data_IF_971992774511
#
_entry.id   IF_971992774511
#
_cell.length_a   1.000
_cell.length_b   1.000
_cell.length_c   1.000
_cell.angle_alpha   90.00
_cell.angle_beta   90.00
_cell.angle_gamma   90.00
#
_symmetry.space_group_name_H-M   'P 1'
#
loop_
_entity.id
_entity.type
_entity.pdbx_description
1 polymer ?
#
# COMPACT_ATOMS: atom_id res chain seq x y z
N UNK A 1 3.21 -0.81 13.07
CA UNK A 1 3.62 -0.43 11.52
C UNK A 1 1.99 -1.22 11.01
N UNK A 2 1.72 -0.42 9.79
CA UNK A 2 0.44 -0.76 9.27
C UNK A 2 0.46 -1.60 8.71
N UNK A 3 -1.17 -2.22 7.69
CA UNK A 3 -0.75 -3.33 7.07
C UNK A 3 -0.50 -2.97 5.77
N UNK A 4 0.79 -3.54 5.30
CA UNK A 4 1.28 -3.56 3.94
C UNK A 4 -0.04 -3.88 3.26
N UNK A 5 -0.23 -2.94 2.55
CA UNK A 5 -1.16 -2.70 1.16
C UNK A 5 0.12 -3.23 -0.03
N UNK A 6 0.73 -4.04 -0.35
CA UNK A 6 1.18 -3.68 -1.85
C UNK A 6 0.46 -3.17 -2.68
N UNK A 7 1.18 -1.96 -3.63
CA UNK A 7 0.30 -1.42 -5.00
C UNK A 7 1.28 -1.86 -5.88
N UNK A 8 0.63 -1.81 -7.23
CA UNK A 8 1.12 -2.27 -8.25
C UNK A 8 0.07 -1.73 -9.17
N UNK A 9 0.53 -1.72 -10.46
CA UNK A 9 -0.09 -1.73 -11.81
C UNK A 9 -0.42 -2.69 -12.60
N UNK A 10 -1.00 -2.61 -13.03
CA UNK A 10 -2.35 -3.69 -14.21
C UNK A 10 -2.08 -3.00 -14.86
N UNK A 11 -1.24 -3.87 -16.33
CA UNK A 11 -1.16 -3.62 -17.85
C UNK A 11 -2.66 -3.94 -18.38
N UNK A 12 -3.25 -2.92 -18.72
CA UNK A 12 -4.61 -2.81 -19.62
C UNK A 12 -4.05 -2.06 -20.62
N UNK A 13 -3.43 -3.00 -21.78
CA UNK A 13 -2.84 -2.88 -23.44
C UNK A 13 -4.74 -2.86 -23.89
N UNK A 14 -5.29 -1.80 -24.74
CA UNK A 14 -6.11 -1.51 -26.13
C UNK A 14 -6.33 -3.03 -26.59
N UNK A 15 -4.60 -3.47 -26.69
CA UNK A 15 -4.39 -4.67 -28.01
C UNK A 15 -4.37 -5.82 -27.39
N UNK A 16 -5.55 -6.59 -27.31
CA UNK A 16 -6.01 -7.69 -26.12
C UNK A 16 -5.11 -8.94 -27.75
N UNK A 17 -4.85 -8.77 -28.44
CA UNK A 17 -4.09 -9.26 -29.88
C UNK A 17 -2.59 -9.99 -29.45
N UNK A 18 -2.28 -8.70 -28.43
CA UNK A 18 -0.22 -9.17 -27.93
C UNK A 18 -0.53 -10.12 -26.68
N UNK A 19 -1.89 -10.01 -25.80
CA UNK A 19 -1.89 -11.12 -24.83
C UNK A 19 -1.68 -12.05 -25.18
N UNK A 20 -2.32 -13.07 -26.67
CA UNK A 20 -2.31 -14.29 -26.69
C UNK A 20 -0.99 -14.62 -26.81
N UNK A 21 -0.58 -14.35 -27.59
CA UNK A 21 1.47 -14.35 -27.43
C UNK A 21 2.09 -15.04 -26.63
N UNK A 22 2.38 -14.97 -25.14
CA UNK A 22 2.87 -14.52 -24.07
C UNK A 22 1.93 -16.04 -23.29
N UNK A 23 1.47 -17.12 -23.67
CA UNK A 23 1.51 -18.52 -22.39
C UNK A 23 3.08 -18.50 -22.25
N UNK A 24 3.12 -18.30 -21.41
CA UNK A 24 4.62 -18.88 -20.83
C UNK A 24 4.37 -20.10 -20.19
N UNK A 25 4.80 -21.34 -21.21
CA UNK A 25 4.99 -23.02 -20.58
C UNK A 25 5.99 -22.94 -19.68
N UNK A 26 5.33 -23.17 -18.37
CA UNK A 26 5.68 -23.75 -17.36
C UNK A 26 6.76 -23.43 -16.19
N UNK A 27 6.00 -22.04 -15.62
CA UNK A 27 6.12 -21.09 -14.13
C UNK A 27 4.77 -21.59 -13.15
N UNK A 28 5.12 -22.51 -12.18
CA UNK A 28 3.98 -22.55 -11.03
C UNK A 28 4.00 -21.35 -10.46
N UNK A 29 2.90 -20.39 -10.92
CA UNK A 29 2.71 -19.57 -10.05
C UNK A 29 2.31 -19.83 -8.99
N UNK A 30 3.41 -19.07 -7.78
CA UNK A 30 3.30 -19.42 -6.10
C UNK A 30 1.51 -18.45 -5.98
N UNK A 31 0.67 -19.09 -6.02
CA UNK A 31 -0.65 -18.50 -4.77
C UNK A 31 -0.43 -17.83 -3.99
N UNK A 32 -0.14 -19.26 -3.26
CA UNK A 32 0.40 -19.44 -1.67
C UNK A 32 0.79 -17.89 -1.19
N UNK A 33 2.05 -17.76 -2.16
CA UNK A 33 2.78 -16.17 -1.74
C UNK A 33 1.84 -15.21 -2.16
N UNK A 34 1.13 -14.81 -3.55
CA UNK A 34 0.40 -13.89 -3.44
C UNK A 34 -0.58 -13.30 -2.23
N UNK A 35 -1.11 -14.84 -1.62
CA UNK A 35 -2.07 -14.86 -0.44
C UNK A 35 -0.74 -13.72 0.79
N UNK A 36 -0.19 -14.57 0.98
CA UNK A 36 0.90 -13.90 2.12
C UNK A 36 1.58 -12.07 1.49
N UNK A 37 1.72 -11.81 0.67
CA UNK A 37 2.08 -10.64 0.00
C UNK A 37 1.00 -9.76 -0.01
N UNK A 38 -0.43 -10.47 -0.09
CA UNK A 38 -1.65 -9.15 0.33
C UNK A 38 -2.24 -9.23 1.52
N UNK A 39 -1.89 -10.11 2.45
CA UNK A 39 -2.87 -10.24 3.46
C UNK A 39 -1.46 -9.71 4.82
N UNK A 40 -2.03 -9.41 5.52
CA UNK A 40 -1.33 -9.01 6.94
C UNK A 40 -1.07 -10.47 7.61
N UNK A 41 -1.72 -11.25 7.79
CA UNK A 41 -1.51 -12.60 7.84
C UNK A 41 -3.11 -13.18 7.92
N UNK A 42 -2.64 -14.75 7.76
CA UNK A 42 -3.67 -15.59 8.04
C UNK A 42 -4.60 -16.34 9.29
N UNK A 43 -5.34 -15.83 9.83
CA UNK A 43 -6.30 -16.52 11.37
C UNK A 43 -6.59 -17.85 10.64
N UNK A 44 -6.15 -18.70 11.45
CA UNK A 44 -6.58 -20.28 11.16
C UNK A 44 -8.21 -20.35 11.97
N UNK A 45 -8.63 -19.25 12.67
CA UNK A 45 -10.07 -19.41 13.02
C UNK A 45 -10.75 -18.90 12.10
N UNK A 46 -10.44 -17.87 11.30
CA UNK A 46 -11.26 -16.92 10.57
C UNK A 46 -11.45 -17.63 9.03
N UNK A 47 -10.04 -18.49 8.74
CA UNK A 47 -9.97 -18.84 6.87
C UNK A 47 -8.78 -19.74 7.01
N UNK A 48 -9.56 -20.97 7.81
CA UNK A 48 -8.82 -22.24 7.49
C UNK A 48 -8.21 -23.07 6.63
N UNK A 49 -9.02 -23.18 5.96
CA UNK A 49 -8.70 -23.35 4.62
C UNK A 49 -7.30 -23.19 3.86
N UNK A 50 -7.45 -22.08 3.76
CA UNK A 50 -5.92 -20.86 3.32
C UNK A 50 -5.07 -21.30 4.35
N UNK A 51 -5.39 -21.06 5.46
CA UNK A 51 -4.38 -21.37 6.61
C UNK A 51 -3.40 -22.84 6.01
N UNK A 52 -3.87 -23.68 6.28
CA UNK A 52 -3.77 -25.49 5.55
C UNK A 52 -2.62 -25.39 4.37
N UNK A 53 -3.35 -24.89 3.51
CA UNK A 53 -3.03 -24.25 1.88
C UNK A 53 -1.81 -23.64 2.12
N UNK A 54 -1.72 -22.76 2.62
CA UNK A 54 -0.15 -21.65 3.32
C UNK A 54 0.66 -22.47 3.76
N UNK A 55 0.43 -23.30 4.80
CA UNK A 55 1.09 -24.38 5.52
C UNK A 55 1.75 -25.52 5.17
N UNK A 56 0.42 -26.07 4.09
CA UNK A 56 1.69 -27.05 2.96
C UNK A 56 2.45 -26.92 2.23
N UNK A 57 2.49 -25.67 1.65
CA UNK A 57 3.59 -24.73 0.96
C UNK A 57 4.67 -24.37 1.45
N UNK A 58 4.66 -23.99 2.78
CA UNK A 58 5.83 -23.29 3.55
C UNK A 58 7.37 -23.64 3.40
N UNK A 59 7.61 -25.21 3.08
CA UNK A 59 9.08 -24.95 2.48
C UNK A 59 9.69 -24.14 0.94
N UNK A 60 8.96 -24.35 0.12
CA UNK A 60 8.66 -23.28 -1.17
C UNK A 60 8.67 -22.15 -0.62
N UNK A 61 7.73 -21.90 0.02
CA UNK A 61 7.64 -20.59 0.15
C UNK A 61 8.96 -19.58 0.82
N UNK A 62 9.27 -20.40 1.93
CA UNK A 62 10.52 -19.64 2.96
C UNK A 62 11.99 -19.77 2.37
N UNK A 63 12.13 -20.70 0.87
CA UNK A 63 13.30 -20.32 0.33
C UNK A 63 13.22 -18.96 -0.53
N UNK A 64 11.98 -19.17 -1.14
CA UNK A 64 11.41 -17.40 -1.99
C UNK A 64 12.23 -16.20 -0.67
N UNK A 65 10.97 -16.66 0.55
CA UNK A 65 11.07 -14.96 1.33
C UNK A 65 12.19 -14.69 1.29
N UNK A 66 13.10 -16.06 2.19
CA UNK A 66 13.97 -15.80 3.11
C UNK A 66 15.15 -15.20 1.86
N UNK A 67 15.62 -15.94 1.04
CA UNK A 67 16.41 -15.86 0.00
C UNK A 67 16.34 -14.40 -0.86
N UNK A 68 15.51 -14.08 -1.19
CA UNK A 68 14.97 -13.00 -2.26
C UNK A 68 14.40 -11.99 -1.55
N UNK A 69 13.75 -11.71 -0.48
CA UNK A 69 12.94 -10.92 0.31
C UNK A 69 13.74 -10.72 1.16
N UNK A 70 14.27 -11.44 1.87
CA UNK A 70 15.08 -11.37 3.41
C UNK A 70 13.99 -10.75 4.29
N UNK A 71 12.43 -11.70 3.73
CA UNK A 71 11.42 -11.51 4.86
C UNK A 71 11.49 -13.43 5.70
N UNK A 72 10.54 -12.96 6.94
CA UNK A 72 10.64 -14.19 7.86
C UNK A 72 8.94 -14.36 7.43
N UNK A 73 8.82 -15.95 7.87
CA UNK A 73 7.51 -16.30 7.94
C UNK A 73 7.27 -17.00 9.46
N UNK A 74 6.69 -16.09 9.92
CA UNK A 74 5.99 -16.92 11.36
C UNK A 74 4.59 -18.02 11.51
N UNK A 75 4.57 -18.92 11.63
CA UNK A 75 4.20 -19.88 11.49
C UNK A 75 3.80 -20.97 12.99
N UNK A 76 2.38 -20.62 13.40
CA UNK A 76 1.75 -21.18 14.70
C UNK A 76 0.56 -21.65 14.54
N UNK A 77 0.11 -22.24 15.78
CA UNK A 77 -1.15 -22.96 15.70
C UNK A 77 -2.66 -21.80 15.76
N UNK A 78 -2.07 -20.37 16.05
CA UNK A 78 -2.75 -19.01 15.67
C UNK A 78 -3.20 -18.75 14.15
N UNK A 79 -1.59 -18.24 13.69
CA UNK A 79 -1.81 -17.76 12.78
C UNK A 79 -0.46 -18.14 11.61
N UNK A 80 -0.73 -17.70 10.27
CA UNK A 80 0.36 -17.67 9.45
C UNK A 80 0.65 -16.15 8.90
N UNK A 81 2.07 -15.63 9.13
CA UNK A 81 2.28 -14.32 8.94
C UNK A 81 3.57 -13.90 8.06
N UNK A 82 3.65 -13.30 7.02
CA UNK A 82 4.95 -12.82 6.60
C UNK A 82 5.38 -11.41 7.24
N UNK A 83 6.67 -11.45 7.56
CA UNK A 83 6.92 -10.07 8.17
C UNK A 83 7.49 -9.14 7.12
N UNK A 84 6.47 -8.22 6.61
CA UNK A 84 7.00 -7.49 5.56
C UNK A 84 7.54 -6.24 6.01
N UNK A 85 8.87 -6.07 6.16
CA UNK A 85 9.51 -4.57 6.41
C UNK A 85 9.97 -3.92 5.21
N UNK A 86 9.24 -2.60 4.45
CA UNK A 86 9.73 -1.81 2.95
C UNK A 86 11.07 -1.82 3.93
N UNK A 87 12.33 -1.56 2.28
CA UNK A 87 13.03 -0.61 2.19
C UNK A 87 12.84 0.69 2.79
N UNK A 88 11.75 1.03 1.91
CA UNK A 88 11.77 2.85 2.27
C UNK A 88 10.28 2.89 2.75
N UNK A 89 9.54 3.61 3.53
CA UNK A 89 8.31 3.72 4.25
C UNK A 89 8.18 4.97 3.04
N UNK A 90 6.88 4.47 2.61
CA UNK A 90 6.04 5.43 1.74
C UNK A 90 4.81 5.92 2.43
N UNK A 91 4.19 6.50 2.55
CA UNK A 91 2.87 7.23 2.86
C UNK A 91 1.42 5.82 2.25
N UNK A 92 1.51 5.41 2.04
CA UNK A 92 0.34 4.32 1.04
C UNK A 92 0.67 3.15 2.20
N UNK A 93 1.86 2.93 3.01
CA UNK A 93 2.02 2.12 3.81
C UNK A 93 1.63 2.01 5.32
N UNK A 94 0.90 3.16 5.09
CA UNK A 94 0.26 3.23 6.87
C UNK A 94 -0.99 2.57 6.47
N UNK A 95 -1.99 2.60 7.63
CA UNK A 95 -3.34 2.30 8.27
C UNK A 95 -3.93 3.16 7.28
N UNK A 96 -4.45 2.89 6.21
CA UNK A 96 -5.37 3.76 5.16
C UNK A 96 -6.81 3.71 5.78
N UNK A 97 -7.48 3.26 6.56
CA UNK A 97 -8.44 3.84 7.54
C UNK A 97 -8.30 4.96 8.36
N UNK A 98 -7.21 5.52 8.52
CA UNK A 98 -6.44 6.30 9.77
C UNK A 98 -6.28 7.61 9.20
N UNK A 99 -6.95 8.74 9.78
CA UNK A 99 -7.06 10.12 9.69
C UNK A 99 -6.15 11.00 10.28
N UNK A 100 -5.65 10.46 11.86
CA UNK A 100 -4.89 11.05 12.45
C UNK A 100 -4.27 10.46 13.42
N UNK A 101 -2.99 11.15 13.83
CA UNK A 101 -1.99 10.51 15.00
C UNK A 101 -2.63 9.41 16.39
N UNK A 102 -3.89 10.27 16.76
CA UNK A 102 -4.25 10.28 17.96
C UNK A 102 -4.54 8.79 17.66
N UNK A 103 -5.42 7.98 16.26
CA UNK A 103 -5.69 6.77 16.11
C UNK A 103 -4.61 6.08 15.67
N UNK A 104 -3.45 6.26 15.66
CA UNK A 104 -1.84 5.16 15.68
C UNK A 104 -1.91 5.23 17.33
N UNK A 105 -2.13 6.27 18.50
CA UNK A 105 -1.81 6.44 20.03
C UNK A 105 -2.96 5.18 20.59
N UNK A 106 -4.18 5.30 20.19
CA UNK A 106 -5.09 4.88 20.51
C UNK A 106 -4.68 3.08 20.26
N UNK A 107 -4.62 2.64 18.74
CA UNK A 107 -3.81 1.43 18.61
C UNK A 107 -3.09 1.02 19.11
N UNK A 108 -1.50 1.72 19.41
CA UNK A 108 -0.74 1.23 20.40
C UNK A 108 -1.03 1.05 21.77
N UNK A 109 -1.79 1.68 22.37
CA UNK A 109 -2.69 1.55 23.70
C UNK A 109 -3.59 0.08 23.86
N UNK A 110 -4.20 0.06 22.88
CA UNK A 110 -5.07 -1.09 22.59
C UNK A 110 -4.40 -2.25 22.41
N UNK A 111 -2.63 -2.26 21.80
CA UNK A 111 -2.11 -3.60 21.61
C UNK A 111 -1.30 -3.90 23.03
N UNK A 112 -1.21 -2.83 23.91
CA UNK A 112 -1.02 -2.89 25.35
C UNK A 112 -1.80 -3.22 26.10
N UNK A 113 -2.70 -2.91 26.17
CA UNK A 113 -4.04 -3.08 27.16
C UNK A 113 -4.16 -5.22 26.81
N UNK A 114 -4.42 -5.40 25.54
CA UNK A 114 -4.46 -6.91 25.17
C UNK A 114 -3.27 -7.57 25.69
N UNK A 115 -2.37 -7.29 25.57
CA UNK A 115 -0.68 -7.77 25.99
C UNK A 115 -1.13 -8.82 27.18
N UNK A 116 -1.36 -7.88 28.51
CA UNK A 116 -2.07 -7.93 29.74
C UNK A 116 -3.19 -8.77 29.71
N UNK A 117 -3.47 -9.69 28.99
CA UNK A 117 -4.87 -10.55 28.55
C UNK A 117 -4.40 -11.65 28.35
N UNK A 118 -4.86 -12.95 28.35
CA UNK A 118 -4.95 -13.89 27.61
C UNK A 118 -5.67 -14.34 26.67
N UNK A 119 -5.30 -15.02 25.82
CA UNK A 119 -6.60 -15.32 24.37
C UNK A 119 -7.97 -16.00 25.23
N UNK A 120 -9.04 -15.28 24.27
CA UNK A 120 -10.19 -15.85 24.40
C UNK A 120 -11.09 -14.52 25.84
N UNK A 121 -9.92 -14.19 26.52
CA UNK A 121 -10.66 -12.95 27.59
C UNK A 121 -11.35 -12.30 26.82
N UNK A 122 -12.44 -11.98 27.59
CA UNK A 122 -13.40 -10.69 27.65
C UNK A 122 -13.11 -9.71 28.23
N UNK A 123 -13.65 -8.67 27.73
CA UNK A 123 -13.23 -7.37 28.33
C UNK A 123 -14.45 -6.26 27.34
N UNK A 124 -15.10 -5.51 28.54
CA UNK A 124 -16.07 -4.02 27.83
C UNK A 124 -15.34 -2.74 27.30
N UNK A 125 -16.14 -2.15 26.64
CA UNK A 125 -15.36 -1.13 26.04
C UNK A 125 -15.07 -0.01 27.15
N UNK A 126 -16.14 0.25 28.20
CA UNK A 126 -15.31 1.13 29.54
C UNK A 126 -13.90 0.66 29.67
N UNK A 127 -13.74 -0.99 30.47
CA UNK A 127 -12.34 -1.25 30.70
C UNK A 127 -11.10 -0.36 29.51
N UNK A 128 -11.42 -0.79 28.47
CA UNK A 128 -10.28 -0.21 27.60
C UNK A 128 -10.57 1.45 27.83
N UNK A 129 -11.38 2.02 27.41
CA UNK A 129 -11.59 3.76 27.77
C UNK A 129 -10.45 4.24 29.03
N UNK A 130 -10.93 3.64 29.95
CA UNK A 130 -10.11 4.06 31.17
C UNK A 130 -8.63 3.66 31.38
N UNK A 131 -8.45 2.52 30.36
CA UNK A 131 -7.09 2.20 30.40
C UNK A 131 -6.55 2.96 29.63
N UNK A 132 -7.14 3.39 28.37
CA UNK A 132 -6.53 4.79 27.52
C UNK A 132 -6.40 6.05 28.24
N UNK A 133 -7.24 6.28 29.14
CA UNK A 133 -7.56 7.66 30.17
C UNK A 133 -6.01 7.92 30.83
N UNK A 134 -6.07 6.43 31.30
CA UNK A 134 -4.99 6.80 32.58
C UNK A 134 -3.63 6.57 31.77
N UNK A 135 -3.25 6.17 30.39
CA UNK A 135 -1.91 6.35 29.66
C UNK A 135 -1.74 7.27 28.58
N UNK A 136 -2.84 8.15 28.27
CA UNK A 136 -2.78 9.08 27.18
C UNK A 136 -3.89 10.28 28.13
N UNK A 137 -3.69 10.85 29.04
CA UNK A 137 -4.02 11.53 29.98
C UNK A 137 -4.40 13.17 28.96
N UNK A 138 -5.61 13.52 29.03
CA UNK A 138 -5.70 14.83 28.41
C UNK A 138 -6.73 15.11 27.68
N UNK A 139 -7.29 16.41 26.64
CA UNK A 139 -8.23 16.04 25.19
C UNK A 139 -8.21 15.12 24.60
N UNK A 140 -7.09 14.17 24.40
CA UNK A 140 -7.10 13.24 23.55
C UNK A 140 -8.00 11.58 24.21
N UNK A 141 -8.35 12.04 25.46
CA UNK A 141 -8.91 11.04 25.74
C UNK A 141 -10.05 11.22 26.60
N UNK A 142 -10.82 12.27 26.52
CA UNK A 142 -12.12 13.00 26.63
C UNK A 142 -13.08 12.26 25.54
N UNK A 143 -13.53 11.44 26.53
CA UNK A 143 -14.64 10.52 26.12
C UNK A 143 -16.32 11.45 25.96
N UNK A 144 -16.78 12.46 25.94
CA UNK A 144 -17.55 13.21 26.25
C UNK A 144 -17.68 13.87 24.69
N UNK A 145 -16.31 13.99 24.08
CA UNK A 145 -16.09 14.54 22.38
C UNK A 145 -16.49 13.39 22.22
N UNK A 146 -17.95 13.64 21.27
CA UNK A 146 -17.85 12.77 19.42
C UNK A 146 -16.94 12.76 18.78
N UNK A 147 -15.51 13.44 18.16
CA UNK A 147 -15.03 13.33 17.65
C UNK A 147 -13.73 12.29 18.28
N UNK A 148 -13.22 11.84 19.51
CA UNK A 148 -12.49 11.34 20.04
C UNK A 148 -13.14 9.60 20.36
N UNK A 149 -14.71 9.82 20.03
CA UNK A 149 -15.52 8.32 20.35
C UNK A 149 -15.15 7.80 19.13
N UNK A 150 -15.56 8.84 17.67
CA UNK A 150 -15.35 8.15 16.70
C UNK A 150 -13.95 7.55 16.09
N UNK A 151 -12.88 8.47 16.87
CA UNK A 151 -11.41 7.95 16.51
C UNK A 151 -11.17 6.34 17.09
N UNK A 152 -12.03 6.30 18.75
CA UNK A 152 -11.57 5.10 18.75
C UNK A 152 -12.36 4.00 18.30
N UNK A 153 -13.85 4.03 18.10
CA UNK A 153 -14.31 3.06 17.49
C UNK A 153 -14.13 2.78 15.60
N UNK A 154 -13.15 3.70 15.06
CA UNK A 154 -12.75 3.76 13.91
C UNK A 154 -11.41 2.58 14.13
N UNK A 155 -10.86 2.70 14.92
CA UNK A 155 -8.96 1.56 15.56
C UNK A 155 -10.02 0.10 15.74
N UNK A 156 -11.34 0.33 16.71
CA UNK A 156 -11.65 -0.89 17.04
C UNK A 156 -12.17 -1.54 16.06
N UNK A 157 -12.82 -1.05 14.75
CA UNK A 157 -13.28 -1.77 13.79
C UNK A 157 -12.12 -1.88 13.16
N UNK A 158 -11.03 -1.31 12.85
CA UNK A 158 -9.69 -1.88 12.41
C UNK A 158 -9.24 -2.98 12.91
N UNK A 159 -9.18 -3.39 14.59
CA UNK A 159 -9.14 -4.40 15.04
C UNK A 159 -9.72 -5.42 15.15
N UNK A 160 -11.04 -5.40 14.49
CA UNK A 160 -12.19 -6.23 14.23
C UNK A 160 -11.36 -7.17 12.97
N UNK A 161 -11.86 -5.84 11.85
CA UNK A 161 -11.42 -6.34 10.91
C UNK A 161 -9.96 -6.93 10.69
N UNK A 162 -9.14 -6.92 11.18
CA UNK A 162 -8.10 -7.64 11.47
C UNK A 162 -7.90 -8.66 11.96
N UNK A 163 -8.95 -8.86 12.93
CA UNK A 163 -8.86 -9.87 14.06
C UNK A 163 -7.71 -10.20 15.16
N UNK A 164 -7.89 -9.07 15.76
CA UNK A 164 -6.78 -8.83 16.79
C UNK A 164 -7.74 -9.05 17.91
N UNK A 165 -9.25 -8.48 17.70
CA UNK A 165 -10.52 -8.73 18.63
C UNK A 165 -11.45 -9.15 17.89
N UNK A 166 -12.18 -9.88 18.52
CA UNK A 166 -13.61 -10.27 18.06
C UNK A 166 -14.88 -9.35 18.88
N UNK A 167 -16.23 -8.78 18.31
CA UNK A 167 -17.32 -8.65 19.23
C UNK A 167 -18.37 -9.77 19.43
N UNK A 168 -18.19 -10.00 20.60
CA UNK A 168 -18.92 -10.67 21.45
C UNK A 168 -20.75 -10.58 21.78
N UNK A 169 -20.84 -9.20 21.89
CA UNK A 169 -21.65 -8.51 22.16
C UNK A 169 -22.43 -7.20 22.60
N UNK A 170 -23.07 -6.40 21.71
CA UNK A 170 -23.40 -5.40 21.43
C UNK A 170 -23.09 -4.77 19.98
N UNK A 171 -23.03 -3.37 20.09
CA UNK A 171 -22.50 -2.40 18.87
C UNK A 171 -22.23 -1.47 19.31
N UNK A 172 -20.93 -0.71 18.29
CA UNK A 172 -20.14 0.30 18.54
C UNK A 172 -20.69 1.23 18.11
N UNK A 173 -22.07 1.59 17.41
CA UNK A 173 -22.31 2.75 17.16
C UNK A 173 -23.15 3.25 18.88
N UNK A 174 -23.25 2.25 19.48
CA UNK A 174 -23.80 2.86 20.85
C UNK A 174 -22.73 3.36 21.73
N UNK A 175 -21.58 3.44 21.51
CA UNK A 175 -20.53 4.14 22.13
C UNK A 175 -20.23 5.06 21.29
N UNK A 176 -20.67 5.44 19.59
CA UNK A 176 -20.33 6.90 19.44
C UNK A 176 -21.55 8.15 19.92
N UNK A 177 -22.67 7.10 20.08
CA UNK A 177 -24.05 8.25 20.14
C UNK A 177 -23.97 8.43 21.82
N UNK A 178 -23.66 7.78 22.66
CA UNK A 178 -23.55 8.04 23.89
C UNK A 178 -22.07 7.20 24.74
N UNK A 179 -21.31 8.08 25.64
CA UNK A 179 -20.30 7.71 26.20
C UNK A 179 -20.66 6.22 27.12
N UNK A 180 -21.52 6.41 27.57
CA UNK A 180 -21.84 5.13 28.58
C UNK A 180 -22.85 3.65 27.52
N UNK A 181 -22.27 3.82 26.11
CA UNK A 181 -22.15 2.59 25.22
C UNK A 181 -21.40 1.56 25.50
N UNK A 182 -22.16 0.53 26.11
CA UNK A 182 -21.38 -0.96 25.59
C UNK A 182 -21.14 -1.61 25.03
N UNK A 183 -19.89 -2.27 24.77
CA UNK A 183 -19.43 -3.30 23.89
C UNK A 183 -18.53 -4.45 24.86
N UNK A 184 -19.20 -5.98 24.05
CA UNK A 184 -18.49 -6.94 24.45
C UNK A 184 -17.14 -7.24 23.54
N UNK A 185 -16.13 -7.35 23.88
CA UNK A 185 -14.82 -7.46 22.56
C UNK A 185 -14.02 -8.66 23.72
N UNK A 186 -13.43 -9.57 22.76
CA UNK A 186 -12.90 -11.15 23.24
C UNK A 186 -11.24 -10.91 22.22
N UNK A 187 -10.31 -11.33 23.17
CA UNK A 187 -8.61 -10.83 22.93
C UNK A 187 -8.63 -12.01 22.12
N UNK A 188 -8.22 -12.15 20.75
CA UNK A 188 -8.10 -12.90 19.69
C UNK A 188 -7.13 -13.83 19.74
N UNK A 189 -5.76 -13.28 20.91
CA UNK A 189 -4.26 -13.38 21.06
C UNK A 189 -3.79 -12.60 19.84
N UNK A 190 -4.10 -12.61 18.87
CA UNK A 190 -3.42 -12.03 17.60
C UNK A 190 -2.56 -10.82 17.34
N UNK A 191 -2.73 -10.18 18.85
CA UNK A 191 -2.18 -8.49 19.43
C UNK A 191 -0.89 -9.02 19.31
N UNK A 192 -0.16 -10.10 19.68
CA UNK A 192 1.04 -10.19 20.02
C UNK A 192 2.11 -10.50 18.69
N UNK A 193 1.70 -10.76 17.56
CA UNK A 193 1.86 -10.52 16.16
C UNK A 193 1.84 -9.33 15.42
N UNK A 194 1.26 -8.41 16.30
CA UNK A 194 0.87 -7.08 15.04
C UNK A 194 1.79 -6.44 14.78
N UNK A 195 3.04 -6.25 16.31
CA UNK A 195 3.90 -5.73 15.87
C UNK A 195 4.95 -6.50 15.36
N UNK A 196 6.27 -5.88 14.74
CA UNK A 196 7.49 -6.89 14.88
C UNK A 196 7.96 -6.69 16.19
N UNK A 197 9.00 -7.52 16.42
CA UNK A 197 9.82 -7.80 17.23
C UNK A 197 11.17 -7.27 17.04
N UNK A 198 11.55 -6.23 17.57
CA UNK A 198 12.81 -5.26 17.74
C UNK A 198 13.58 -6.27 18.18
N UNK A 199 15.37 -6.20 17.43
CA UNK A 199 16.10 -7.01 17.84
C UNK A 199 16.95 -5.71 19.26
N UNK A 200 16.65 -4.44 19.01
CA UNK A 200 16.87 -2.86 20.26
C UNK A 200 15.74 -2.76 20.88
N UNK A 201 15.79 -2.51 22.15
CA UNK A 201 14.76 -1.09 22.64
C UNK A 201 14.32 -0.63 21.87
N UNK A 202 13.07 -0.55 21.34
CA UNK A 202 12.28 0.33 20.76
C UNK A 202 12.56 2.33 20.79
N UNK A 203 13.00 2.34 22.33
CA UNK A 203 13.47 3.71 22.89
C UNK A 203 14.82 3.88 22.36
N UNK A 204 15.64 2.95 21.96
CA UNK A 204 17.03 3.31 21.57
C UNK A 204 16.94 3.53 20.02
N UNK A 205 15.64 3.82 19.00
CA UNK A 205 15.73 4.13 17.89
C UNK A 205 15.19 5.81 17.78
N UNK A 206 15.98 6.81 17.17
CA UNK A 206 15.95 8.09 16.99
C UNK A 206 15.09 8.41 15.78
N UNK A 207 15.46 7.46 14.45
CA UNK A 207 14.95 7.85 13.17
C UNK A 207 13.81 6.68 12.65
N UNK A 208 13.18 7.16 12.22
CA UNK A 208 12.14 6.08 11.33
C UNK A 208 13.64 4.44 9.86
N UNK A 209 14.79 5.38 10.17
CA UNK A 209 15.35 4.52 9.12
C UNK A 209 15.87 3.36 10.32
N UNK A 210 16.57 4.26 11.18
CA UNK A 210 17.18 2.81 11.94
C UNK A 210 16.33 1.52 12.44
N UNK A 211 15.01 1.50 11.98
CA UNK A 211 13.77 0.54 12.40
C UNK A 211 14.42 -0.59 10.92
N UNK A 212 14.77 0.22 10.09
CA UNK A 212 15.36 -0.65 8.93
C UNK A 212 16.91 -1.61 8.73
N UNK A 213 17.41 -0.37 9.67
CA UNK A 213 19.06 -0.60 9.83
C UNK A 213 19.26 -2.17 10.56
N UNK A 214 18.33 -2.19 11.51
CA UNK A 214 18.03 -3.30 12.53
C UNK A 214 18.34 -4.52 12.77
N UNK A 215 17.77 -4.92 10.75
CA UNK A 215 17.41 -6.39 9.96
C UNK A 215 18.62 -6.93 9.49
N UNK A 216 19.26 -5.94 8.99
CA UNK A 216 20.02 -5.91 7.96
C UNK A 216 21.87 -5.96 8.68
N UNK A 217 21.60 -5.61 10.16
CA UNK A 217 23.37 -5.88 10.87
C UNK A 217 23.32 -7.43 10.71
N UNK A 218 22.22 -8.27 11.24
CA UNK A 218 22.45 -9.73 11.47
C UNK A 218 22.88 -10.70 9.98
N UNK A 219 22.55 -9.47 9.16
CA UNK A 219 22.79 -10.47 8.01
C UNK A 219 23.87 -10.24 6.93
N UNK A 220 25.03 -10.41 7.99
CA UNK A 220 26.00 -10.55 7.23
C UNK A 220 26.99 -9.35 6.44
N UNK A 221 28.28 -9.48 6.64
CA UNK A 221 29.48 -8.81 5.57
C UNK A 221 28.95 -9.20 4.10
N UNK A 222 28.14 -9.76 3.95
CA UNK A 222 27.67 -10.44 2.03
C UNK A 222 26.79 -9.34 1.63
N UNK A 223 27.37 -8.11 1.47
CA UNK A 223 27.12 -7.30 0.50
C UNK A 223 25.92 -7.16 -0.47
N UNK A 224 26.04 -8.56 -0.87
CA UNK A 224 25.15 -9.06 -1.55
C UNK A 224 24.06 -9.70 -1.71
N UNK A 225 23.97 -9.84 -0.58
CA UNK A 225 22.42 -10.61 -0.24
C UNK A 225 21.59 -9.44 0.04
N UNK A 226 22.24 -8.84 1.17
CA UNK A 226 20.90 -7.05 1.39
C UNK A 226 20.87 -6.25 0.40
N UNK A 227 21.54 -6.70 -0.85
CA UNK A 227 21.25 -5.65 -1.81
C UNK A 227 20.59 -5.92 -2.92
N UNK A 228 19.98 -7.21 -3.16
CA UNK A 228 19.46 -8.41 -3.75
C UNK A 228 18.12 -8.53 -2.68
N UNK A 229 18.36 -8.02 -1.62
CA UNK A 229 16.90 -8.43 -0.56
C UNK A 229 15.97 -6.66 -1.00
N UNK A 230 16.84 -5.79 -0.79
CA UNK A 230 16.11 -4.19 -1.17
C UNK A 230 15.72 -4.39 -2.38
N UNK A 231 16.58 -4.71 -3.71
CA UNK A 231 15.60 -4.51 -4.77
C UNK A 231 14.63 -5.36 -5.24
N UNK A 232 14.41 -6.65 -5.20
CA UNK A 232 13.41 -7.55 -4.40
C UNK A 232 12.16 -6.71 -3.83
N UNK A 233 12.24 -6.27 -2.72
CA UNK A 233 11.54 -5.99 -2.19
C UNK A 233 10.75 -4.59 -2.27
N UNK A 234 12.15 -3.63 -3.26
CA UNK A 234 11.20 -2.68 -3.82
C UNK A 234 10.31 -2.83 -4.83
N UNK A 235 10.79 -3.59 -5.63
CA UNK A 235 9.59 -4.02 -6.88
C UNK A 235 9.12 -5.30 -6.50
N UNK A 236 8.70 -5.33 -5.07
CA UNK A 236 7.50 -5.95 -5.13
C UNK A 236 6.49 -5.42 -4.16
N UNK A 237 7.15 -4.14 -2.78
CA UNK A 237 6.42 -3.36 -2.54
C UNK A 237 6.16 -2.45 -2.96
N UNK A 238 6.31 -1.68 -3.62
CA UNK A 238 6.02 -0.59 -3.88
C UNK A 238 5.82 -0.03 -5.53
N UNK A 239 5.26 0.75 -6.26
CA UNK A 239 4.86 0.75 -7.46
C UNK A 239 5.90 1.30 -8.55
N UNK A 240 7.28 1.64 -8.23
CA UNK A 240 7.85 1.61 -9.28
C UNK A 240 9.52 1.71 -8.13
N UNK A 241 10.29 1.78 -8.51
CA UNK A 241 11.84 1.83 -7.97
C UNK A 241 12.47 3.01 -8.63
N UNK A 242 12.96 3.79 -8.18
CA UNK A 242 13.45 4.96 -8.98
C UNK A 242 14.89 4.59 -8.22
N UNK A 243 16.05 5.27 -9.25
CA UNK A 243 17.46 5.60 -9.11
C UNK A 243 17.53 6.50 -7.54
N UNK A 244 16.77 7.59 -7.60
CA UNK A 244 17.16 8.10 -6.91
C UNK A 244 16.51 7.78 -5.80
N UNK A 245 15.69 6.94 -5.16
CA UNK A 245 15.75 6.39 -3.94
C UNK A 245 16.18 5.28 -2.99
N UNK A 246 17.12 5.17 -3.54
CA UNK A 246 17.85 3.96 -3.09
C UNK A 246 19.19 4.46 -3.24
N UNK A 247 20.48 3.25 -2.59
CA UNK A 247 21.68 3.78 -3.40
C UNK A 247 21.93 3.28 -4.75
N UNK A 248 22.70 3.78 -4.92
CA UNK A 248 23.10 3.77 -6.28
C UNK A 248 23.80 2.30 -6.95
N UNK A 249 24.26 1.49 -5.93
CA UNK A 249 24.39 0.39 -6.02
C UNK A 249 23.46 -0.80 -6.48
N UNK A 250 22.21 -0.39 -5.74
CA UNK A 250 20.98 -1.16 -6.05
C UNK A 250 20.40 -1.22 -7.61
N UNK A 251 20.24 0.19 -8.08
CA UNK A 251 20.34 0.30 -9.37
C UNK A 251 21.10 -0.37 -10.64
N UNK A 252 22.25 -0.33 -9.58
CA UNK A 252 23.47 -1.52 -10.58
C UNK A 252 23.39 -2.69 -10.24
N UNK A 253 22.79 -3.25 -9.39
CA UNK A 253 22.29 -4.16 -9.60
C UNK A 253 21.29 -5.17 -10.42
N UNK A 254 20.47 -4.54 -10.43
CA UNK A 254 19.55 -4.14 -11.79
C UNK A 254 19.73 -4.63 -13.42
N UNK A 255 21.04 -3.45 -13.12
CA UNK A 255 21.84 -3.57 -14.56
C UNK A 255 22.43 -4.63 -14.81
N UNK A 256 22.82 -5.27 -14.14
CA UNK A 256 23.77 -6.12 -14.34
C UNK A 256 23.16 -7.77 -14.25
N UNK A 257 21.98 -8.24 -13.12
CA UNK A 257 20.89 -9.22 -12.87
C UNK A 257 19.65 -9.01 -13.32
N UNK A 258 19.33 -7.66 -14.01
CA UNK A 258 17.71 -7.26 -14.39
C UNK A 258 17.12 -8.59 -14.83
N UNK A 259 17.69 -9.11 -16.19
CA UNK A 259 17.38 -10.09 -17.38
C UNK A 259 17.06 -11.69 -16.36
N UNK A 260 17.63 -11.56 -15.34
CA UNK A 260 17.61 -12.76 -14.65
C UNK A 260 16.32 -12.90 -13.22
N UNK A 261 16.56 -11.26 -12.71
CA UNK A 261 15.40 -11.19 -11.45
C UNK A 261 14.01 -10.94 -12.30
N UNK A 262 13.75 -10.74 -13.89
CA UNK A 262 12.65 -10.63 -14.65
C UNK A 262 12.45 -12.09 -14.94
N UNK A 263 13.05 -12.64 -15.34
CA UNK A 263 13.01 -14.17 -15.68
C UNK A 263 12.23 -14.99 -14.41
N UNK A 264 12.83 -14.61 -13.18
CA UNK A 264 12.65 -15.08 -11.66
C UNK A 264 11.23 -14.73 -11.18
N UNK A 265 10.85 -13.28 -11.45
CA UNK A 265 9.67 -12.72 -10.72
C UNK A 265 8.54 -13.47 -11.99
N UNK A 266 9.03 -13.17 -12.95
CA UNK A 266 7.74 -13.62 -14.06
C UNK A 266 7.46 -15.39 -14.12
N UNK A 267 8.27 -15.86 -13.52
CA UNK A 267 8.18 -17.33 -13.11
C UNK A 267 7.12 -17.75 -11.78
N UNK A 268 7.74 -16.73 -10.69
CA UNK A 268 6.41 -16.95 -9.96
C UNK A 268 5.15 -16.15 -9.77
N UNK A 269 5.29 -14.75 -10.27
CA UNK A 269 4.24 -14.28 -10.67
C UNK A 269 3.65 -14.37 -11.73
N UNK A 270 2.54 -13.87 -11.98
CA UNK A 270 1.68 -14.08 -13.47
C UNK A 270 2.41 -12.01 -13.32
N UNK A 271 3.21 -11.43 -13.82
CA UNK A 271 3.55 -10.10 -14.16
C UNK A 271 5.14 -10.29 -15.13
N UNK A 272 5.32 -9.09 -15.49
CA UNK A 272 6.39 -8.44 -16.42
C UNK A 272 7.65 -7.23 -15.65
N UNK A 273 8.67 -7.66 -15.84
CA UNK A 273 9.78 -6.86 -14.84
C UNK A 273 10.25 -5.67 -16.42
N UNK A 274 9.84 -4.23 -16.05
CA UNK A 274 10.20 -3.47 -16.71
C UNK A 274 11.30 -2.47 -16.42
N UNK A 275 12.33 -2.64 -16.83
CA UNK A 275 13.56 -2.09 -16.53
C UNK A 275 14.32 -0.72 -17.20
N UNK A 276 14.16 0.40 -16.94
CA UNK A 276 14.78 1.85 -17.58
C UNK A 276 16.06 2.27 -17.14
N UNK A 277 16.63 3.45 -18.14
CA UNK A 277 17.49 4.16 -17.48
C UNK A 277 17.59 4.64 -15.92
N UNK A 278 16.64 5.37 -15.56
CA UNK A 278 16.41 5.66 -14.01
C UNK A 278 15.02 4.99 -13.16
N UNK A 279 14.94 3.86 -13.69
CA UNK A 279 13.56 3.33 -12.89
C UNK A 279 13.54 1.89 -12.73
N UNK A 280 12.25 1.27 -12.77
CA UNK A 280 11.80 -0.12 -12.57
C UNK A 280 10.64 -0.66 -12.10
N UNK A 281 10.05 -1.50 -12.86
CA UNK A 281 8.61 -1.70 -12.07
C UNK A 281 8.24 -2.55 -12.45
N UNK A 282 7.09 -3.52 -11.91
CA UNK A 282 6.71 -4.91 -12.16
C UNK A 282 5.00 -4.30 -12.06
N UNK A 283 5.14 -4.64 -13.33
CA UNK A 283 3.52 -4.75 -14.21
C UNK A 283 2.94 -6.29 -13.81
N UNK A 284 1.89 -5.83 -13.04
CA UNK A 284 0.84 -7.18 -12.92
C UNK A 284 0.06 -7.50 -14.14
N UNK A 285 -0.02 -8.92 -14.24
CA UNK A 285 -1.38 -9.65 -15.38
C UNK A 285 -3.29 -9.64 -14.65
N UNK A 286 -3.14 -10.07 -15.23
CA UNK A 286 -4.88 -10.19 -14.86
C UNK A 286 -4.86 -10.82 -13.75
N UNK A 287 -4.46 -11.90 -13.63
CA UNK A 287 -4.40 -13.50 -12.33
C UNK A 287 -3.48 -13.36 -11.60
N UNK A 288 -2.70 -12.11 -11.20
CA UNK A 288 -1.78 -11.25 -10.02
C UNK A 288 -2.62 -10.60 -8.76
N UNK A 289 -2.31 -11.28 -7.51
CA UNK A 289 -3.38 -11.12 -6.87
C UNK A 289 -2.37 -10.68 -5.72
N UNK A 290 -1.67 -10.16 -5.63
CA UNK A 290 -0.50 -9.61 -4.61
C UNK A 290 -0.83 -8.22 -3.91
N UNK A 291 -1.85 -7.80 -3.95
CA UNK A 291 -2.41 -6.82 -3.34
C UNK A 291 -3.08 -5.50 -4.26
N UNK A 292 -3.05 -4.12 -3.86
CA UNK A 292 -3.97 -3.14 -4.49
C UNK A 292 -3.28 -3.07 -5.68
N UNK A 293 -3.65 -3.21 -6.66
CA UNK A 293 -3.49 -2.71 -8.00
C UNK A 293 -3.39 -1.17 -8.78
N UNK A 294 -2.97 -1.04 -9.82
CA UNK A 294 -3.46 0.67 -10.28
C UNK A 294 -3.49 -0.10 -11.93
N UNK A 295 -4.46 0.43 -12.70
CA UNK A 295 -5.67 0.95 -12.24
C UNK A 295 -6.71 0.13 -11.81
N UNK A 296 -7.28 0.98 -10.47
CA UNK A 296 -8.47 0.04 -9.78
C UNK A 296 -9.75 0.41 -10.72
N UNK A 297 -10.89 0.17 -9.82
CA UNK A 297 -12.04 -0.23 -10.68
C UNK A 297 -12.31 0.87 -9.33
N UNK A 298 -12.43 1.91 -9.65
CA UNK A 298 -12.88 3.30 -9.22
C UNK A 298 -12.30 4.57 -9.89
N UNK A 299 -13.52 5.53 -9.58
CA UNK A 299 -13.23 7.16 -10.68
C UNK A 299 -12.01 8.04 -10.14
N UNK A 300 -11.18 7.85 -9.48
CA UNK A 300 -10.19 8.32 -9.62
C UNK A 300 -8.73 7.81 -10.48
N UNK A 301 -8.90 6.42 -10.57
CA UNK A 301 -8.15 6.20 -11.70
C UNK A 301 -8.71 6.63 -12.93
N UNK A 302 -9.59 6.17 -12.70
CA UNK A 302 -10.30 6.79 -14.40
C UNK A 302 -9.58 8.30 -15.11
N UNK A 303 -9.64 9.32 -13.73
CA UNK A 303 -9.27 10.32 -14.22
C UNK A 303 -7.80 10.52 -14.18
N UNK A 304 -7.28 9.47 -13.51
CA UNK A 304 -5.59 9.70 -13.58
C UNK A 304 -5.18 9.30 -14.88
N UNK A 305 -6.17 8.01 -15.52
CA UNK A 305 -5.51 7.53 -16.64
C UNK A 305 -5.98 9.04 -17.80
N UNK A 306 -6.64 9.32 -17.60
CA UNK A 306 -7.31 10.84 -18.60
C UNK A 306 -5.84 11.94 -18.27
N UNK A 307 -5.73 11.91 -17.14
CA UNK A 307 -4.33 12.77 -17.13
C UNK A 307 -3.20 12.44 -17.57
N UNK A 308 -2.89 10.88 -17.75
CA UNK A 308 -2.16 10.60 -18.18
C UNK A 308 -1.89 10.75 -19.61
N UNK A 309 -3.14 10.54 -20.52
CA UNK A 309 -3.37 10.79 -21.54
C UNK A 309 -2.76 12.32 -22.06
N UNK A 310 -3.20 13.28 -21.42
CA UNK A 310 -3.04 14.57 -21.36
C UNK A 310 -1.62 15.13 -21.22
N UNK A 311 -0.72 14.60 -20.13
CA UNK A 311 0.37 14.82 -20.12
C UNK A 311 1.14 14.18 -21.42
N UNK A 312 0.97 12.98 -21.99
CA UNK A 312 1.69 12.65 -22.73
C UNK A 312 1.44 13.41 -23.98
N UNK A 313 0.51 13.81 -24.35
CA UNK A 313 0.45 14.37 -25.42
C UNK A 313 1.27 15.90 -25.26
N UNK A 314 1.00 16.83 -24.20
CA UNK A 314 2.19 17.62 -24.13
C UNK A 314 3.59 17.47 -23.84
N UNK A 315 4.09 16.34 -23.64
CA UNK A 315 5.62 15.58 -24.26
C UNK A 315 5.85 15.42 -25.36
N UNK A 316 4.65 14.90 -25.83
CA UNK A 316 4.94 14.53 -27.62
C UNK A 316 5.23 15.56 -28.34
N UNK A 317 4.25 16.74 -28.45
CA UNK A 317 4.11 18.00 -28.67
C UNK A 317 5.55 19.28 -28.10
N UNK A 318 6.27 18.16 -27.49
CA UNK A 318 7.69 18.61 -27.08
C UNK A 318 7.38 20.43 -26.04
N UNK A 319 6.03 20.42 -25.21
CA UNK A 319 5.59 21.23 -24.50
C UNK A 319 6.59 21.47 -23.36
N UNK A 320 6.31 20.02 -22.95
CA UNK A 320 7.21 19.13 -21.69
C UNK A 320 8.22 18.57 -21.90
N UNK A 321 9.31 18.50 -21.59
CA UNK A 321 10.63 18.14 -22.04
C UNK A 321 11.09 16.74 -20.74
N UNK A 322 11.07 15.96 -21.37
CA UNK A 322 12.11 14.44 -20.82
C UNK A 322 13.52 14.85 -20.07
N UNK A 323 13.53 14.54 -19.14
CA UNK A 323 15.10 14.34 -18.85
C UNK A 323 15.62 13.21 -19.20
N UNK A 324 17.11 12.72 -19.11
CA UNK A 324 17.68 11.49 -18.91
C UNK A 324 17.26 10.57 -18.28
N UNK A 325 16.46 10.67 -17.17
CA UNK A 325 15.92 9.70 -16.56
C UNK A 325 14.34 9.24 -16.83
N UNK A 326 14.42 10.05 -18.09
CA UNK A 326 13.08 9.68 -18.75
C UNK A 326 11.96 10.39 -17.18
N UNK A 327 12.44 11.44 -16.62
CA UNK A 327 11.35 11.76 -16.00
C UNK A 327 11.01 13.37 -16.52
N UNK A 328 9.85 13.63 -15.95
CA UNK A 328 9.58 15.21 -16.87
C UNK A 328 9.41 16.19 -15.47
N UNK A 329 10.31 17.60 -15.30
CA UNK A 329 10.06 18.45 -14.72
C UNK A 329 9.29 19.75 -14.93
N UNK A 330 7.80 20.15 -14.21
CA UNK A 330 7.00 21.19 -14.63
C UNK A 330 6.72 21.59 -13.83
N UNK A 331 6.54 23.11 -13.81
CA UNK A 331 5.80 24.45 -12.86
C UNK A 331 4.43 23.63 -12.31
N UNK A 332 4.43 23.77 -11.13
CA UNK A 332 3.18 23.71 -10.15
C UNK A 332 2.22 23.93 -10.73
N UNK A 333 2.15 25.41 -11.19
CA UNK A 333 0.53 26.20 -11.98
C UNK A 333 0.31 25.49 -13.43
N UNK A 334 1.35 24.89 -13.74
CA UNK A 334 0.70 24.20 -15.39
C UNK A 334 0.77 23.20 -15.04
N UNK A 335 0.81 22.20 -13.97
CA UNK A 335 0.35 20.95 -13.83
C UNK A 335 -1.16 21.03 -13.29
N UNK A 336 -1.26 21.97 -12.00
CA UNK A 336 -2.52 22.16 -11.67
C UNK A 336 -3.77 22.73 -12.91
N UNK A 337 -3.06 23.35 -13.77
CA UNK A 337 -4.00 23.88 -15.25
C UNK A 337 -4.42 22.78 -15.64
N UNK A 338 -3.19 21.59 -16.23
CA UNK A 338 -3.88 20.61 -16.59
C UNK A 338 -4.66 19.91 -16.58
N UNK A 339 -5.04 19.37 -14.97
CA UNK A 339 -5.92 18.81 -14.34
C UNK A 339 -7.12 19.60 -14.32
N UNK A 340 -7.05 20.75 -14.28
CA UNK A 340 -8.34 21.52 -14.66
C UNK A 340 -9.43 20.96 -15.73
N UNK A 341 -8.07 21.33 -17.00
CA UNK A 341 -8.29 20.85 -18.40
C UNK A 341 -9.12 19.64 -18.48
N UNK A 342 -8.80 18.82 -17.91
CA UNK A 342 -9.32 17.42 -18.03
C UNK A 342 -10.25 17.09 -17.42
N UNK A 343 -10.65 18.05 -16.20
CA UNK A 343 -11.85 18.07 -15.69
C UNK A 343 -12.73 18.89 -16.71
N UNK A 344 -12.90 20.14 -17.13
CA UNK A 344 -13.31 20.37 -18.03
C UNK A 344 -13.64 19.80 -19.20
N UNK A 345 -12.98 19.28 -20.09
CA UNK A 345 -12.90 18.26 -21.26
C UNK A 345 -13.86 17.02 -20.95
N UNK A 346 -13.70 16.07 -19.36
CA UNK A 346 -14.12 14.98 -19.60
C UNK A 346 -15.20 15.17 -17.90
N UNK A 347 -15.44 15.71 -17.88
CA UNK A 347 -15.65 15.97 -16.43
C UNK A 347 -17.54 15.23 -16.62
N UNK A 348 -18.21 15.61 -17.60
CA UNK A 348 -19.21 14.93 -17.54
C UNK A 348 -19.60 13.55 -17.42
N UNK A 349 -18.28 12.91 -17.75
CA UNK A 349 -18.52 11.41 -17.36
C UNK A 349 -17.71 11.00 -16.26
N UNK A 350 -17.90 11.53 -15.40
CA UNK A 350 -17.29 11.74 -14.27
C UNK A 350 -18.14 11.38 -12.91
N UNK A 351 -17.77 10.41 -11.77
CA UNK A 351 -18.84 9.65 -11.00
C UNK A 351 -19.12 11.45 -10.58
N UNK A 352 -21.10 11.51 -9.62
CA UNK A 352 -21.35 12.30 -8.89
C UNK A 352 -20.55 12.96 -8.63
N UNK A 353 -19.54 13.19 -7.31
CA UNK A 353 -19.41 13.13 -6.34
C UNK A 353 -17.66 14.09 -6.93
N UNK A 354 -16.85 13.17 -7.75
CA UNK A 354 -15.70 14.40 -8.45
C UNK A 354 -16.62 15.56 -9.50
N UNK A 355 -17.75 15.23 -10.35
CA UNK A 355 -18.44 15.87 -11.12
C UNK A 355 -19.00 17.56 -10.20
N UNK A 356 -19.55 17.25 -8.93
CA UNK A 356 -19.63 18.27 -8.39
C UNK A 356 -18.48 18.71 -7.21
N UNK A 357 -17.59 18.15 -7.20
CA UNK A 357 -16.54 18.51 -6.41
C UNK A 357 -15.96 19.96 -6.51
N UNK A 358 -16.00 21.17 -5.74
CA UNK A 358 -15.02 22.26 -6.10
C UNK A 358 -13.66 21.87 -6.88
N UNK A 359 -13.40 22.89 -7.60
CA UNK A 359 -12.02 22.34 -8.81
C UNK A 359 -10.86 22.67 -7.75
N UNK A 360 -10.80 23.49 -6.68
CA UNK A 360 -9.22 23.29 -5.87
C UNK A 360 -9.44 21.97 -5.06
N UNK A 361 -10.23 21.00 -4.61
CA UNK A 361 -10.62 20.16 -3.86
C UNK A 361 -10.16 18.68 -5.38
N UNK A 362 -11.05 19.19 -5.85
CA UNK A 362 -10.58 18.18 -7.13
C UNK A 362 -9.23 18.21 -7.67
N UNK A 363 -8.38 18.94 -7.73
CA UNK A 363 -7.00 19.25 -8.09
C UNK A 363 -6.04 18.81 -7.19
N UNK A 364 -6.55 19.01 -5.51
CA UNK A 364 -6.12 18.55 -4.71
C UNK A 364 -5.92 16.77 -4.54
N UNK A 365 -6.87 16.27 -4.72
CA UNK A 365 -7.43 14.93 -4.80
C UNK A 365 -6.89 13.92 -5.69
N UNK A 366 -7.07 14.60 -7.44
CA UNK A 366 -5.78 14.27 -8.19
C UNK A 366 -4.05 14.38 -7.84
N UNK A 367 -3.58 15.26 -7.45
CA UNK A 367 -2.23 15.24 -6.65
C UNK A 367 -1.81 14.36 -6.07
N UNK A 368 -2.88 14.10 -4.89
CA UNK A 368 -2.64 13.44 -3.85
C UNK A 368 -2.31 11.85 -4.19
N UNK A 369 -3.46 11.42 -4.88
CA UNK A 369 -3.66 10.26 -5.40
C UNK A 369 -2.50 10.09 -6.29
N UNK A 370 -2.13 10.96 -6.82
CA UNK A 370 -0.89 10.74 -7.76
C UNK A 370 0.65 10.14 -7.36
N UNK A 371 0.41 11.24 -6.06
CA UNK A 371 1.53 11.20 -5.55
C UNK A 371 1.80 10.14 -4.64
N UNK A 372 0.32 9.09 -4.12
CA UNK A 372 0.01 7.84 -3.47
C UNK A 372 0.63 6.67 -4.26
N UNK A 373 0.75 6.77 -5.72
CA UNK A 373 0.85 6.09 -6.79
C UNK A 373 2.13 6.32 -7.13
N UNK A 374 3.23 6.85 -6.52
CA UNK A 374 4.41 7.44 -7.11
C UNK A 374 4.41 8.15 -9.04
N UNK A 375 3.28 8.21 -9.11
CA UNK A 375 3.47 8.85 -10.66
C UNK A 375 4.14 10.44 -10.30
N UNK A 376 3.89 10.67 -9.93
CA UNK A 376 4.93 12.72 -9.13
C UNK A 376 5.29 12.28 -8.00
N UNK A 377 5.97 13.57 -7.88
CA UNK A 377 7.21 13.85 -6.65
C UNK A 377 6.80 15.60 -6.64
N UNK A 378 6.87 16.15 -5.46
CA UNK A 378 6.44 17.16 -5.24
C UNK A 378 8.19 17.41 -4.82
N UNK A 379 8.79 18.75 -5.35
CA UNK A 379 9.62 19.08 -5.05
C UNK A 379 10.19 20.18 -4.34
N UNK A 380 10.84 19.93 -2.97
CA UNK A 380 10.45 21.26 -1.88
C UNK A 380 11.04 22.51 -2.05
N UNK A 381 12.12 22.23 -3.33
CA UNK A 381 12.46 23.82 -3.30
C UNK A 381 12.19 24.98 -4.69
N UNK A 382 11.01 24.34 -5.35
CA UNK A 382 10.83 24.83 -6.50
C UNK A 382 9.54 25.35 -7.17
N UNK A 383 8.49 25.22 -6.37
CA UNK A 383 7.35 25.25 -6.65
C UNK A 383 7.18 24.15 -8.17
N UNK A 384 7.92 22.88 -7.99
CA UNK A 384 7.62 22.14 -9.35
C UNK A 384 6.86 20.85 -9.18
N UNK A 385 6.78 19.91 -9.96
CA UNK A 385 6.15 18.84 -10.20
C UNK A 385 6.90 17.88 -10.66
N UNK A 386 7.93 16.58 -10.38
CA UNK A 386 8.59 15.87 -11.50
C UNK A 386 7.73 14.72 -11.34
N UNK A 387 7.24 14.55 -12.89
CA UNK A 387 5.88 13.40 -13.12
C UNK A 387 7.19 12.12 -13.72
N UNK A 388 7.09 11.31 -12.83
CA UNK A 388 7.67 9.92 -12.79
C UNK A 388 7.70 9.21 -14.21
N UNK A 389 8.41 8.53 -14.57
CA UNK A 389 8.26 7.94 -15.89
C UNK A 389 7.03 6.43 -16.20
N UNK A 390 6.98 6.40 -14.58
CA UNK A 390 5.78 5.83 -14.64
C UNK A 390 4.24 6.15 -15.12
N UNK A 391 4.17 7.11 -15.05
CA UNK A 391 2.93 7.85 -15.97
C UNK A 391 2.98 7.46 -17.23
N UNK A 392 4.03 7.33 -18.14
CA UNK A 392 3.98 7.25 -19.48
C UNK A 392 3.67 5.65 -19.94
N UNK A 393 3.47 4.78 -18.50
CA UNK A 393 3.05 3.37 -19.20
C UNK A 393 1.92 3.08 -19.56
N UNK A 394 0.59 3.82 -18.76
CA UNK A 394 -0.52 3.76 -19.12
C UNK A 394 -1.42 4.90 -19.16
N UNK A 395 -2.20 5.14 -19.99
CA UNK A 395 -3.18 5.86 -20.62
C UNK A 395 -4.56 5.40 -20.66
N UNK A 396 -5.61 6.40 -20.44
CA UNK A 396 -6.90 6.02 -20.47
C UNK A 396 -6.92 6.90 -21.66
N UNK A 397 -8.75 6.97 -22.69
CA UNK A 397 -8.72 7.60 -23.40
C UNK A 397 -10.15 7.66 -23.32
N UNK A 398 -11.53 8.30 -23.54
CA UNK A 398 -12.75 7.82 -23.71
C UNK A 398 -13.26 7.15 -25.56
N UNK A 399 -13.76 6.12 -25.56
CA UNK A 399 -14.28 5.90 -27.09
C UNK A 399 -14.32 7.48 -27.63
N UNK A 400 -13.52 7.51 -29.21
CA UNK A 400 -14.28 8.05 -30.11
C UNK A 400 -15.53 8.69 -30.22
N UNK A 401 -16.48 7.62 -29.91
CA UNK A 401 -18.06 8.11 -30.01
C UNK A 401 -19.47 8.11 -28.50
N UNK A 402 -17.80 8.66 -27.65
CA UNK A 402 -18.15 9.27 -26.46
C UNK A 402 -18.64 10.53 -26.15
N UNK A 403 -19.90 11.33 -25.97
CA UNK A 403 -20.67 12.51 -26.35
C UNK A 403 -20.81 13.01 -25.09
N UNK A 404 -19.97 12.93 -23.68
CA UNK A 404 -20.05 12.90 -22.34
C UNK A 404 -21.10 13.43 -21.75
N UNK A 405 -22.11 11.90 -21.67
CA UNK A 405 -23.49 11.62 -20.81
C UNK A 405 -24.17 12.87 -20.93
N UNK A 406 -24.36 13.46 -22.04
CA UNK A 406 -25.49 14.21 -22.73
C UNK A 406 -26.78 13.33 -22.83
N UNK A 407 -26.97 12.33 -21.92
CA UNK A 407 -28.21 12.00 -22.17
C UNK A 407 -29.44 13.33 -22.04
N UNK A 408 -30.00 13.66 -23.29
CA UNK A 408 -30.72 14.54 -23.38
C UNK A 408 -31.95 14.35 -22.42
N UNK A 409 -32.96 15.21 -21.82
CA UNK A 409 -34.26 14.63 -20.91
C UNK A 409 -35.39 14.60 -21.76
#
# INVERSE_FOLDING_TARGET
MAGYISRRMAVYTSDRRMMEAVHISGGRVMKELEILLSKRWILKSRDKETYYKIRDALGELRKFTTEKLGCQIIDNSLLIKMEKIPVIPESFMGIQKFSSKEEYAYLCILLMFLEDRDAQEQFILSQLTEYITANLPGEISDWTLYTNRRKLIRVLRFAVDQGIVDVTDGKDEAFMDDEAGEVLYENTGASRYFMKNFSKDIMEYTKPEEFQESDWFEVDEDRGFARRHRVYKRLIFAPGMYKEDGSPEDFEYLKYYGRRLSEELEQIFDCQVHIHRGSAYLLSGDDCRMGTVFPGNNSISDILLLCFGEIRKKVENGEWKTAADESCLTDRIEFENLIKEVKQEYGSGFSKNYREMPEGEFVKNVIDAMELWMFIRKEKAAHQIKICPLTGKIQGSYPEDYTGGRNDE
#
